data_IF_840101398957
#
_entry.id   IF_840101398957
#
_cell.length_a   1.000
_cell.length_b   1.000
_cell.length_c   1.000
_cell.angle_alpha   90.00
_cell.angle_beta   90.00
_cell.angle_gamma   90.00
#
_symmetry.space_group_name_H-M   'P 1'
#
loop_
_entity.id
_entity.type
_entity.pdbx_description
1 polymer ?
#
# COMPACT_ATOMS: atom_id res chain seq x y z
N UNK A 1 23.01 5.98 24.21
CA UNK A 1 21.80 6.20 24.62
C UNK A 1 21.66 5.26 23.93
N UNK A 2 20.51 4.26 24.20
CA UNK A 2 19.83 3.04 23.59
C UNK A 2 18.44 3.67 23.54
N UNK A 3 17.95 3.67 21.78
CA UNK A 3 16.55 4.20 21.96
C UNK A 3 15.87 2.78 22.16
N UNK A 4 15.20 2.71 22.94
CA UNK A 4 14.05 1.38 23.28
C UNK A 4 13.14 1.83 22.38
N UNK A 5 13.38 0.67 21.39
CA UNK A 5 12.39 0.17 20.64
C UNK A 5 10.83 -0.23 21.13
N UNK A 6 10.33 1.25 21.29
CA UNK A 6 8.58 1.60 21.70
C UNK A 6 7.98 0.67 21.10
N UNK A 7 7.25 -0.17 21.98
CA UNK A 7 6.43 -1.48 21.31
C UNK A 7 5.10 -0.38 20.32
N UNK A 8 4.72 -0.90 19.17
CA UNK A 8 3.80 -0.29 19.02
C UNK A 8 1.98 -0.19 19.40
N UNK A 9 1.47 0.09 19.47
CA UNK A 9 -0.02 0.38 20.13
C UNK A 9 -0.73 0.08 18.54
N UNK A 10 -1.96 -1.12 18.55
CA UNK A 10 -3.14 -1.23 17.83
C UNK A 10 -3.31 0.03 16.95
N UNK A 11 -3.64 0.77 17.59
CA UNK A 11 -3.76 2.36 16.98
C UNK A 11 -2.62 3.05 15.64
N UNK A 12 -1.38 2.83 16.11
CA UNK A 12 -0.37 3.06 15.61
C UNK A 12 0.05 1.78 14.36
N UNK A 13 -0.32 0.42 14.67
CA UNK A 13 0.12 -0.32 14.03
C UNK A 13 -1.06 0.06 12.68
N UNK A 14 -2.04 -0.33 12.98
CA UNK A 14 -3.33 0.20 11.82
C UNK A 14 -2.93 1.46 11.17
N UNK A 15 -2.40 2.42 11.77
CA UNK A 15 -1.93 3.83 11.09
C UNK A 15 -0.58 3.73 9.82
N UNK A 16 0.36 2.55 10.81
CA UNK A 16 1.29 2.24 9.87
C UNK A 16 0.99 1.57 8.57
N UNK A 17 -0.03 0.65 8.71
CA UNK A 17 -0.64 -0.52 7.63
C UNK A 17 -1.18 0.43 6.07
N UNK A 18 -2.46 1.19 7.02
CA UNK A 18 -2.71 2.32 6.03
C UNK A 18 -1.98 3.23 5.27
N UNK A 19 -0.84 3.62 5.94
CA UNK A 19 0.34 4.51 5.38
C UNK A 19 0.94 3.63 4.13
N UNK A 20 0.80 2.78 4.53
CA UNK A 20 2.18 1.70 3.99
C UNK A 20 1.03 1.31 2.22
N UNK A 21 -0.25 0.91 3.01
CA UNK A 21 -1.43 0.11 1.30
C UNK A 21 -1.46 1.50 0.78
N UNK A 22 -1.58 2.48 1.05
CA UNK A 22 -1.69 3.89 0.17
C UNK A 22 0.10 3.95 -0.76
N UNK A 23 1.27 4.38 0.01
CA UNK A 23 2.50 3.68 -0.30
C UNK A 23 2.42 2.49 -2.26
N UNK A 24 1.81 1.80 -1.28
CA UNK A 24 1.83 0.44 -2.30
C UNK A 24 1.20 0.66 -3.29
N UNK A 25 -0.44 1.42 -3.00
CA UNK A 25 -1.08 1.23 -4.61
C UNK A 25 -0.50 2.30 -5.23
N UNK A 26 0.12 3.19 -4.94
CA UNK A 26 0.91 4.43 -5.75
C UNK A 26 2.11 3.45 -6.36
N UNK A 27 2.82 3.31 -5.97
CA UNK A 27 3.52 2.30 -6.78
C UNK A 27 3.29 1.41 -7.32
N UNK A 28 2.33 0.36 -7.48
CA UNK A 28 1.81 -0.50 -7.87
C UNK A 28 1.11 0.30 -9.51
N UNK A 29 0.62 1.22 -9.37
CA UNK A 29 0.18 1.39 -10.49
C UNK A 29 1.27 2.17 -11.80
N UNK A 30 2.70 3.02 -10.79
CA UNK A 30 3.98 3.29 -11.59
C UNK A 30 4.30 1.73 -12.23
N UNK A 31 4.97 0.79 -11.36
CA UNK A 31 5.63 -0.12 -11.63
C UNK A 31 4.84 -0.97 -12.87
N UNK A 32 3.18 -1.11 -12.64
CA UNK A 32 2.84 -1.39 -13.41
C UNK A 32 2.11 -0.52 -15.04
N UNK A 33 2.63 0.32 -14.89
CA UNK A 33 2.71 1.50 -16.08
C UNK A 33 0.97 1.73 -16.50
N UNK A 34 0.34 1.73 -15.10
CA UNK A 34 -1.01 2.26 -15.64
C UNK A 34 -1.26 2.98 -15.89
N UNK A 35 -0.79 4.26 -15.11
CA UNK A 35 -0.70 5.60 -15.50
C UNK A 35 0.41 6.35 -15.98
N UNK A 36 0.62 7.51 -16.73
CA UNK A 36 2.02 7.29 -17.43
C UNK A 36 3.26 8.29 -16.03
N UNK A 37 4.51 7.86 -16.36
CA UNK A 37 5.47 8.06 -15.75
C UNK A 37 5.37 9.21 -14.94
N UNK A 38 5.42 10.26 -16.15
CA UNK A 38 5.37 12.05 -15.64
C UNK A 38 4.19 12.58 -14.49
N UNK A 39 3.46 11.41 -14.28
CA UNK A 39 2.15 11.96 -13.13
C UNK A 39 2.32 11.63 -11.88
N UNK A 40 3.91 10.58 -11.73
CA UNK A 40 4.50 10.60 -10.57
C UNK A 40 5.70 10.96 -10.36
N UNK A 41 5.67 11.23 -9.18
CA UNK A 41 7.45 11.71 -8.79
C UNK A 41 7.88 10.90 -7.78
N UNK A 42 9.29 10.87 -8.09
CA UNK A 42 10.36 9.56 -6.77
C UNK A 42 10.20 10.10 -5.51
N UNK A 43 10.04 9.75 -4.42
CA UNK A 43 10.10 9.86 -2.94
C UNK A 43 10.95 9.05 -2.16
N UNK A 44 11.47 9.35 -1.06
CA UNK A 44 11.90 8.23 -0.01
C UNK A 44 10.98 8.39 1.24
N UNK A 45 11.00 6.83 1.44
CA UNK A 45 9.58 6.01 2.41
C UNK A 45 10.17 5.16 2.64
N UNK A 46 10.31 4.88 4.29
CA UNK A 46 11.22 3.36 4.80
C UNK A 46 12.26 2.68 4.46
N UNK A 47 12.98 4.20 4.06
CA UNK A 47 14.44 4.25 3.70
C UNK A 47 14.59 3.29 1.76
N UNK A 48 13.84 3.71 1.25
CA UNK A 48 13.18 3.00 0.07
C UNK A 48 13.01 4.11 -0.94
N UNK A 49 13.08 4.09 -2.13
CA UNK A 49 12.88 5.14 -3.34
C UNK A 49 11.41 4.57 -3.42
N UNK A 50 10.17 5.15 -3.46
CA UNK A 50 8.89 5.43 -3.91
C UNK A 50 8.41 6.36 -4.85
N UNK A 51 7.15 5.34 -5.38
CA UNK A 51 6.21 7.00 -6.30
C UNK A 51 5.05 7.32 -5.77
N UNK A 52 5.14 8.49 -6.17
CA UNK A 52 3.97 8.87 -5.30
C UNK A 52 3.16 10.01 -6.94
N UNK A 53 1.45 9.94 -7.02
CA UNK A 53 0.96 10.59 -7.63
C UNK A 53 0.97 12.06 -7.42
N UNK A 54 1.24 13.32 -8.57
CA UNK A 54 0.47 14.40 -8.17
C UNK A 54 -0.09 15.18 -9.37
N UNK A 55 -1.42 14.01 -9.63
CA UNK A 55 -2.43 13.95 -9.96
C UNK A 55 -3.32 14.35 -8.88
N UNK A 56 -4.35 15.23 -8.62
CA UNK A 56 -5.23 15.74 -7.50
C UNK A 56 -5.86 15.10 -7.21
N UNK A 57 -6.70 14.55 -8.39
CA UNK A 57 -8.09 13.58 -8.51
C UNK A 57 -7.88 11.90 -7.97
N UNK A 58 -6.28 11.62 -8.66
CA UNK A 58 -6.00 10.37 -8.44
C UNK A 58 -5.79 10.39 -7.13
N UNK A 59 -5.23 11.51 -6.37
CA UNK A 59 -4.91 11.10 -4.94
C UNK A 59 -5.97 11.09 -3.45
N UNK A 60 -6.85 12.20 -4.51
CA UNK A 60 -8.26 12.07 -3.69
C UNK A 60 -8.69 10.62 -3.87
N UNK A 61 -9.04 10.06 -5.22
CA UNK A 61 -9.29 8.61 -4.81
C UNK A 61 -8.62 7.81 -3.93
N UNK A 62 -7.19 7.51 -3.75
CA UNK A 62 -6.59 6.75 -3.37
C UNK A 62 -6.89 7.19 -1.66
N UNK A 63 -6.42 8.12 -1.46
CA UNK A 63 -6.97 8.69 -0.25
C UNK A 63 -8.34 8.16 0.34
N UNK A 64 -9.14 8.30 -0.32
CA UNK A 64 -10.63 7.82 -0.06
C UNK A 64 -10.48 6.75 0.03
N UNK A 65 -10.17 6.11 -0.64
CA UNK A 65 -10.36 4.01 -0.55
C UNK A 65 -9.14 3.84 0.56
N UNK A 66 -8.10 4.26 0.42
CA UNK A 66 -7.61 4.12 1.92
C UNK A 66 -7.87 4.51 3.26
N UNK A 67 -8.70 5.13 3.21
CA UNK A 67 -9.24 5.73 4.56
C UNK A 67 -10.50 5.01 4.82
N UNK A 68 -11.45 4.31 3.98
CA UNK A 68 -12.06 2.83 4.00
C UNK A 68 -11.78 2.51 4.73
N UNK A 69 -10.75 1.72 4.60
CA UNK A 69 -9.81 0.53 4.67
C UNK A 69 -9.26 0.76 6.12
N UNK A 70 -8.58 1.72 6.48
CA UNK A 70 -8.15 2.66 7.46
C UNK A 70 -9.46 2.43 8.57
N UNK A 71 -10.79 2.89 8.15
CA UNK A 71 -11.65 2.66 9.24
C UNK A 71 -12.30 1.23 9.51
N UNK A 72 -12.25 0.64 8.65
CA UNK A 72 -12.67 -1.20 8.58
C UNK A 72 -11.43 -1.71 9.69
N UNK A 73 -10.47 -1.33 9.41
CA UNK A 73 -9.45 -2.06 9.85
C UNK A 73 -9.34 -1.61 11.67
N UNK A 74 -9.33 -0.30 11.71
CA UNK A 74 -9.68 0.02 13.23
C UNK A 74 -11.12 -0.62 14.03
N UNK A 75 -11.91 -1.39 13.13
CA UNK A 75 -12.79 -2.16 13.93
C UNK A 75 -11.89 -3.86 14.00
N UNK A 76 -11.21 -4.32 13.35
CA UNK A 76 -10.76 -5.40 13.70
C UNK A 76 -11.24 -6.33 12.53
N UNK A 77 -11.78 -5.91 11.52
CA UNK A 77 -12.59 -7.04 10.64
C UNK A 77 -12.35 -6.87 9.34
N UNK A 78 -10.83 -6.72 8.83
CA UNK A 78 -10.27 -6.62 7.48
C UNK A 78 -9.41 -7.73 7.67
N UNK A 79 -9.59 -8.77 6.55
CA UNK A 79 -8.57 -10.34 6.76
C UNK A 79 -7.70 -9.64 5.46
N UNK A 80 -8.12 -9.29 4.78
CA UNK A 80 -7.47 -8.71 2.96
C UNK A 80 -8.23 -7.83 2.63
N UNK A 81 -7.21 -6.75 2.18
CA UNK A 81 -6.96 -5.98 1.12
C UNK A 81 -6.59 -6.43 -0.28
N UNK A 82 -7.64 -6.15 -1.00
CA UNK A 82 -7.24 -6.37 -2.57
C UNK A 82 -7.17 -5.06 -3.69
N UNK A 83 -5.89 -5.36 -4.51
CA UNK A 83 -5.91 -4.16 -5.35
C UNK A 83 -5.89 -4.99 -6.22
N UNK A 84 -7.08 -4.89 -7.46
CA UNK A 84 -7.76 -5.26 -8.54
C UNK A 84 -7.27 -4.50 -9.82
N UNK A 85 -6.33 -4.89 -11.18
CA UNK A 85 -6.20 -4.59 -12.10
C UNK A 85 -6.76 -5.32 -13.07
N UNK A 86 -7.88 -4.61 -13.72
CA UNK A 86 -8.98 -4.69 -14.90
C UNK A 86 -8.24 -4.28 -16.18
N UNK A 87 -9.04 -4.92 -17.03
CA UNK A 87 -9.16 -4.62 -18.48
C UNK A 87 -10.23 -3.86 -19.18
N UNK A 88 -10.73 -3.46 -19.95
CA UNK A 88 -11.77 -2.64 -20.25
C UNK A 88 -13.24 -3.00 -20.53
N UNK A 89 -12.83 -4.81 -20.53
CA UNK A 89 -13.69 -5.66 -20.27
C UNK A 89 -14.17 -6.04 -18.93
N UNK A 90 -13.70 -5.08 -18.03
CA UNK A 90 -13.26 -5.35 -16.56
C UNK A 90 -12.94 -6.93 -16.18
N UNK A 91 -12.62 -7.53 -17.02
CA UNK A 91 -11.50 -8.94 -16.33
C UNK A 91 -10.44 -8.34 -15.63
N UNK A 92 -10.08 -8.95 -14.45
CA UNK A 92 -8.86 -8.95 -13.65
C UNK A 92 -7.88 -9.25 -14.55
N UNK A 93 -6.85 -9.01 -14.52
CA UNK A 93 -5.72 -9.03 -14.84
C UNK A 93 -4.43 -9.89 -13.74
N UNK A 94 -4.70 -8.49 -13.05
CA UNK A 94 -3.88 -8.50 -12.00
C UNK A 94 -4.63 -8.29 -10.53
N UNK A 95 -4.23 -9.57 -9.55
CA UNK A 95 -4.29 -8.89 -7.92
C UNK A 95 -3.26 -8.78 -7.15
N UNK A 96 -3.43 -7.70 -6.51
CA UNK A 96 -1.93 -7.64 -5.29
C UNK A 96 -3.19 -7.86 -4.24
N UNK A 97 -2.76 -8.81 -3.34
CA UNK A 97 -3.36 -8.99 -2.09
C UNK A 97 -2.31 -8.84 -0.51
N UNK A 98 -3.15 -8.17 -0.31
CA UNK A 98 -2.39 -7.55 1.29
C UNK A 98 -3.19 -8.57 2.65
N UNK A 99 -2.69 -9.65 2.72
CA UNK A 99 -3.58 -10.39 4.11
C UNK A 99 -3.01 -9.12 5.52
N UNK A 100 -4.27 -9.31 6.40
CA UNK A 100 -3.95 -8.55 7.25
C UNK A 100 -4.44 -10.15 8.13
N UNK A 101 -3.46 -10.89 8.79
CA UNK A 101 -4.09 -11.62 9.65
C UNK A 101 -3.79 -10.90 11.04
N UNK A 102 -5.22 -11.05 11.15
CA UNK A 102 -5.88 -10.19 12.74
C UNK A 102 -4.59 -10.50 13.78
N UNK A 103 -3.80 -9.43 14.04
CA UNK A 103 -2.75 -8.79 15.05
C UNK A 103 -3.92 -8.91 16.49
N UNK A 104 -4.34 -9.97 17.30
CA UNK A 104 -4.73 -10.20 18.17
C UNK A 104 -6.83 -9.52 18.19
N UNK A 105 -7.26 -10.31 18.88
CA UNK A 105 -8.57 -9.88 19.33
C UNK A 105 -8.40 -8.99 20.93
N UNK A 106 -8.10 -7.48 20.01
CA UNK A 106 -7.70 -6.97 21.66
C UNK A 106 -9.35 -6.23 22.02
N UNK A 107 -9.72 -6.57 23.24
CA UNK A 107 -11.30 -5.83 23.94
C UNK A 107 -10.65 -4.68 23.52
N UNK A 108 -11.74 -3.90 23.49
CA UNK A 108 -11.91 -2.67 22.80
C UNK A 108 -11.37 -1.65 23.84
N UNK A 109 -11.37 -1.86 24.37
CA UNK A 109 -10.59 -1.08 25.75
C UNK A 109 -8.90 -0.82 25.72
N UNK A 110 -8.70 -1.29 25.30
CA UNK A 110 -6.76 -1.53 25.31
C UNK A 110 -5.81 -1.53 23.89
N UNK A 111 -6.78 -0.71 23.06
CA UNK A 111 -5.97 -0.65 21.71
C UNK A 111 -5.00 0.58 21.48
N UNK A 112 -4.98 1.93 22.66
CA UNK A 112 -3.83 2.50 22.93
C UNK A 112 -2.54 2.20 23.87
N UNK A 113 -2.86 1.05 24.39
CA UNK A 113 -1.67 0.33 25.22
C UNK A 113 -0.71 -0.47 24.51
N UNK A 114 0.51 -0.44 24.89
CA UNK A 114 1.38 -1.25 23.97
C UNK A 114 1.07 -2.76 24.81
N UNK A 115 1.22 -3.57 23.90
CA UNK A 115 1.27 -5.01 24.85
C UNK A 115 3.24 -5.60 24.46
N UNK A 116 3.18 -6.07 25.75
CA UNK A 116 4.70 -7.07 25.64
C UNK A 116 4.29 -7.87 24.75
N UNK A 117 5.41 -7.69 23.87
CA UNK A 117 5.61 -8.73 22.68
C UNK A 117 4.68 -7.84 21.17
N UNK A 118 4.52 -6.68 21.27
CA UNK A 118 3.79 -6.05 20.41
C UNK A 118 4.74 -5.57 18.94
N UNK A 119 4.83 -5.75 18.04
CA UNK A 119 5.83 -5.22 17.06
C UNK A 119 6.48 -3.69 16.99
N UNK A 120 7.40 -3.70 17.38
CA UNK A 120 8.58 -1.94 17.36
C UNK A 120 8.16 -1.49 15.76
N UNK A 121 8.17 -0.20 15.99
CA UNK A 121 8.21 1.02 14.77
C UNK A 121 9.37 0.44 13.91
N UNK A 122 10.42 0.34 14.48
CA UNK A 122 11.67 -0.23 13.62
C UNK A 122 11.09 -1.70 12.59
N UNK A 123 11.23 -2.50 13.19
CA UNK A 123 11.04 -3.73 12.69
C UNK A 123 9.44 -3.65 11.53
N UNK A 124 8.41 -3.06 12.03
CA UNK A 124 7.66 -2.77 11.19
C UNK A 124 7.78 -2.02 9.58
N UNK A 125 8.80 -1.03 9.92
CA UNK A 125 9.10 -0.05 9.15
C UNK A 125 10.34 -1.26 8.09
N UNK A 126 10.79 -1.78 8.65
CA UNK A 126 12.06 -3.02 7.88
C UNK A 126 10.85 -3.69 6.91
N UNK A 127 10.09 -4.50 7.61
CA UNK A 127 8.92 -5.01 6.92
C UNK A 127 8.65 -4.81 5.51
N UNK A 128 8.03 -2.91 6.11
CA UNK A 128 7.52 -2.24 4.74
C UNK A 128 8.27 -1.78 3.67
N UNK A 129 9.88 -1.66 4.29
CA UNK A 129 11.45 -1.46 3.40
C UNK A 129 11.28 -2.88 2.16
N UNK A 130 10.83 -4.19 2.99
CA UNK A 130 11.70 -5.30 2.42
C UNK A 130 10.13 -5.21 1.18
N UNK A 131 9.39 -5.48 1.61
CA UNK A 131 8.10 -5.67 0.79
C UNK A 131 8.06 -4.19 -0.53
N UNK A 132 8.60 -3.19 -0.18
CA UNK A 132 8.23 -1.94 -1.04
C UNK A 132 9.44 -2.43 -2.66
N UNK A 133 11.40 -2.62 -1.74
CA UNK A 133 11.72 -3.49 -2.60
C UNK A 133 11.54 -4.77 -3.59
N UNK A 134 10.53 -5.97 -2.86
CA UNK A 134 10.10 -6.86 -3.87
C UNK A 134 8.99 -5.95 -4.68
N UNK A 135 8.22 -5.18 -4.58
CA UNK A 135 7.27 -4.32 -5.61
C UNK A 135 8.28 -4.20 -6.56
N UNK A 136 8.77 -3.05 -6.10
CA UNK A 136 9.84 -2.60 -7.46
C UNK A 136 10.16 -3.55 -8.54
N UNK A 137 10.68 -4.97 -7.94
CA UNK A 137 11.53 -5.77 -9.03
C UNK A 137 10.23 -6.35 -9.81
N UNK A 138 8.74 -6.18 -9.24
CA UNK A 138 8.24 -7.43 -9.81
C UNK A 138 7.67 -7.12 -11.59
N UNK A 139 8.12 -5.65 -12.17
CA UNK A 139 8.08 -5.78 -13.32
C UNK A 139 8.85 -6.52 -14.16
N UNK A 140 10.64 -6.79 -13.37
CA UNK A 140 11.04 -7.82 -14.02
C UNK A 140 10.20 -9.39 -14.00
N UNK A 141 9.14 -9.74 -13.39
CA UNK A 141 8.88 -10.98 -13.48
C UNK A 141 7.57 -10.98 -14.18
N UNK A 142 6.46 -9.87 -14.05
CA UNK A 142 5.50 -10.20 -14.82
C UNK A 142 4.86 -9.74 -16.19
N UNK A 143 6.25 -9.40 -16.94
CA UNK A 143 5.80 -8.73 -18.28
C UNK A 143 5.49 -7.95 -18.25
N UNK A 144 5.29 -7.34 -19.82
CA UNK A 144 4.36 -5.84 -20.17
C UNK A 144 3.02 -6.32 -20.02
N UNK A 145 2.00 -5.36 -19.50
CA UNK A 145 0.86 -5.56 -19.60
C UNK A 145 0.18 -5.04 -21.09
N UNK A 146 0.00 -6.12 -21.74
CA UNK A 146 -0.49 -6.03 -23.27
C UNK A 146 -2.17 -5.26 -22.96
N UNK A 147 -2.43 -4.48 -22.22
CA UNK A 147 -4.01 -3.71 -22.60
C UNK A 147 -4.04 -3.76 -24.20
N UNK A 148 -5.16 -4.61 -24.38
CA UNK A 148 -5.27 -4.78 -26.12
C UNK A 148 -5.67 -3.26 -26.24
N UNK A 149 -5.05 -3.02 -27.66
CA UNK A 149 -6.03 -1.62 -28.66
C UNK A 149 -5.39 -0.50 -28.17
N UNK A 150 -4.02 0.38 -28.32
CA UNK A 150 -3.17 1.19 -28.39
C UNK A 150 -3.10 1.51 -30.23
N UNK A 151 -4.31 1.81 -31.02
CA UNK A 151 -4.12 2.46 -31.98
C UNK A 151 -3.41 3.85 -31.36
N UNK A 152 -2.74 4.71 -32.08
CA UNK A 152 -2.65 5.93 -31.12
C UNK A 152 -2.99 7.21 -31.92
N UNK A 153 -4.35 7.33 -31.29
CA UNK A 153 -5.49 7.92 -31.88
C UNK A 153 -4.89 9.21 -31.23
N UNK A 154 -4.65 9.96 -32.30
CA UNK A 154 -4.43 11.89 -32.39
C UNK A 154 -4.56 12.32 -31.18
N UNK A 155 -3.79 12.70 -29.97
CA UNK A 155 -3.94 13.76 -29.37
C UNK A 155 -3.34 15.05 -29.73
N UNK A 156 -4.71 16.01 -31.40
CA UNK A 156 -4.88 17.31 -31.40
C UNK A 156 -3.59 17.48 -33.19
#
# INVERSE_FOLDING_TARGET
MTEASESLTFNQTVKGIAEFIEVAIHTILYVRQIYPPDLFVRRKKYDTPVFQSRHPALNEYISGAVKAVTDELRLGNVDKVVVVIKDKDHLALERFIFSVNNMIQVESYNKDTSVQDAMSSIALSQYFRSFLIKLTMIEAQLGLLELQGGSPALFI
#
